data_IF_933005263899
#
_entry.id   IF_933005263899
#
_cell.length_a   1.000
_cell.length_b   1.000
_cell.length_c   1.000
_cell.angle_alpha   90.00
_cell.angle_beta   90.00
_cell.angle_gamma   90.00
#
_symmetry.space_group_name_H-M   'P 1'
#
loop_
_entity.id
_entity.type
_entity.pdbx_description
1 polymer ?
#
# COMPACT_ATOMS: atom_id res chain seq x y z
N UNK A 1 24.94 6.17 -31.72
CA UNK A 1 23.79 6.23 -31.29
C UNK A 1 23.20 7.41 -31.12
N UNK A 2 22.24 7.64 -31.34
CA UNK A 2 21.29 9.35 -31.06
C UNK A 2 21.15 9.38 -29.42
N UNK A 3 21.34 10.87 -29.27
CA UNK A 3 21.67 11.16 -27.67
C UNK A 3 20.45 11.36 -27.27
N UNK A 4 20.04 10.87 -25.71
CA UNK A 4 18.35 11.28 -25.93
C UNK A 4 18.03 12.25 -25.15
N UNK A 5 17.17 13.12 -25.48
CA UNK A 5 16.77 14.82 -25.40
C UNK A 5 16.59 14.69 -23.99
N UNK A 6 17.63 15.99 -23.16
CA UNK A 6 17.20 16.30 -22.05
C UNK A 6 15.96 16.24 -20.71
N UNK A 7 14.97 16.88 -21.76
CA UNK A 7 13.76 16.73 -21.31
C UNK A 7 13.21 15.21 -21.55
N UNK A 8 13.51 13.85 -22.41
CA UNK A 8 13.54 13.17 -21.92
C UNK A 8 13.87 12.27 -20.68
N UNK A 9 15.38 12.59 -20.35
CA UNK A 9 16.30 12.16 -19.02
C UNK A 9 15.70 12.48 -18.10
N UNK A 10 14.84 13.91 -17.80
CA UNK A 10 14.27 14.78 -16.95
C UNK A 10 12.95 13.64 -16.78
N UNK A 11 11.89 12.89 -17.22
CA UNK A 11 10.81 13.05 -17.25
C UNK A 11 10.99 10.97 -16.77
N UNK A 12 12.25 10.31 -17.12
CA UNK A 12 12.78 8.76 -17.23
C UNK A 12 13.55 9.39 -15.28
N UNK A 13 13.85 10.20 -15.28
CA UNK A 13 14.85 10.16 -13.84
C UNK A 13 13.32 10.41 -13.59
N UNK A 14 11.76 10.94 -12.91
CA UNK A 14 10.99 11.02 -12.57
C UNK A 14 10.08 9.64 -12.39
N UNK A 15 9.90 9.29 -13.90
CA UNK A 15 9.30 8.03 -13.72
C UNK A 15 10.02 6.60 -13.21
N UNK A 16 11.23 6.81 -13.17
CA UNK A 16 11.96 5.50 -12.40
C UNK A 16 12.01 5.58 -10.70
N UNK A 17 11.64 7.16 -10.79
CA UNK A 17 11.90 7.24 -9.10
C UNK A 17 10.47 6.95 -8.64
N UNK A 18 9.67 6.91 -8.48
CA UNK A 18 7.50 6.82 -8.94
C UNK A 18 7.60 5.33 -8.92
N UNK A 19 8.50 4.84 -9.77
CA UNK A 19 8.45 2.90 -10.13
C UNK A 19 9.05 2.24 -9.14
N UNK A 20 10.16 2.84 -8.60
CA UNK A 20 11.15 2.67 -7.50
C UNK A 20 10.53 2.74 -6.44
N UNK A 21 9.71 3.73 -5.57
CA UNK A 21 8.88 3.84 -4.71
C UNK A 21 8.01 3.25 -4.86
N UNK A 22 7.05 2.37 -5.60
CA UNK A 22 6.23 1.83 -5.54
C UNK A 22 6.55 -0.07 -5.41
N UNK A 23 7.92 -0.18 -6.24
CA UNK A 23 8.10 -1.44 -5.68
C UNK A 23 8.76 -1.96 -4.55
N UNK A 24 9.37 -0.85 -3.89
CA UNK A 24 9.82 -0.67 -2.66
C UNK A 24 8.51 -1.09 -1.71
N UNK A 25 7.84 -0.10 -1.63
CA UNK A 25 6.91 -0.36 -0.73
C UNK A 25 6.28 -1.66 -0.89
N UNK A 26 6.12 -1.78 -2.06
CA UNK A 26 5.59 -3.76 -2.50
C UNK A 26 6.49 -4.57 -1.71
N UNK A 27 7.75 -4.83 -1.56
CA UNK A 27 8.49 -5.34 -0.94
C UNK A 27 8.77 -5.10 0.21
N UNK A 28 7.73 -4.17 1.19
CA UNK A 28 8.56 -4.07 2.62
C UNK A 28 6.60 -4.94 2.99
N UNK A 29 5.32 -4.42 1.97
CA UNK A 29 4.40 -4.41 2.53
C UNK A 29 3.99 -6.52 2.04
N UNK A 30 5.05 -7.20 1.11
CA UNK A 30 5.04 -8.46 0.96
C UNK A 30 5.68 -9.46 1.65
N UNK A 31 6.62 -8.37 3.14
CA UNK A 31 7.27 -9.07 3.69
C UNK A 31 8.86 -9.09 3.95
N UNK A 32 9.10 -9.36 2.44
CA UNK A 32 10.69 -9.68 1.61
C UNK A 32 11.09 -8.56 1.97
N UNK A 33 11.27 -7.52 3.00
CA UNK A 33 12.66 -6.35 3.04
C UNK A 33 11.73 -6.06 4.95
N UNK A 34 12.23 -6.34 5.34
CA UNK A 34 12.51 -6.64 6.87
C UNK A 34 13.37 -5.23 7.59
N UNK A 35 12.42 -4.14 7.53
CA UNK A 35 12.57 -2.75 8.17
C UNK A 35 12.30 -2.93 9.56
N UNK A 36 12.12 -3.92 10.57
CA UNK A 36 12.56 -3.68 12.14
C UNK A 36 13.81 -3.93 12.54
N UNK A 37 14.20 -2.47 13.25
CA UNK A 37 16.36 -2.95 13.52
C UNK A 37 16.70 -2.66 12.45
N UNK A 38 16.46 -2.42 11.76
CA UNK A 38 17.36 -2.30 10.03
C UNK A 38 18.25 -0.78 10.04
N UNK A 39 19.32 -1.16 9.25
CA UNK A 39 19.71 0.75 9.55
C UNK A 39 19.25 0.61 7.62
N UNK A 40 19.24 1.72 7.61
CA UNK A 40 18.64 2.70 6.52
C UNK A 40 19.61 2.31 5.04
N UNK A 41 20.70 1.72 5.35
CA UNK A 41 21.31 1.17 4.00
C UNK A 41 21.05 -0.41 4.02
N UNK A 42 20.78 -1.03 5.14
CA UNK A 42 20.66 -2.45 5.39
C UNK A 42 18.94 -2.43 4.64
N UNK A 43 18.09 -1.82 5.18
CA UNK A 43 16.89 -1.79 4.02
C UNK A 43 16.60 -1.29 2.67
N UNK A 44 17.98 -0.80 2.08
CA UNK A 44 17.72 -0.48 0.64
C UNK A 44 18.76 -1.59 0.27
N UNK A 45 19.98 -2.05 0.58
CA UNK A 45 20.49 -3.41 0.22
C UNK A 45 19.33 -4.58 0.18
N UNK A 46 18.66 -4.79 1.37
CA UNK A 46 17.52 -5.59 0.87
C UNK A 46 16.57 -5.12 -0.30
N UNK A 47 15.83 -4.29 -0.50
CA UNK A 47 14.71 -3.57 -1.44
C UNK A 47 15.84 -4.15 -3.17
N UNK A 48 17.28 -3.81 -2.82
CA UNK A 48 17.78 -3.81 -3.79
C UNK A 48 17.39 -5.27 -4.49
N UNK A 49 18.21 -6.17 -3.48
CA UNK A 49 18.20 -7.44 -3.60
C UNK A 49 17.03 -8.11 -3.79
N UNK A 50 15.63 -7.85 -3.35
CA UNK A 50 14.16 -8.22 -3.46
C UNK A 50 14.04 -7.99 -5.16
N UNK A 51 14.26 -6.88 -5.76
CA UNK A 51 14.13 -6.12 -7.46
C UNK A 51 14.64 -7.21 -7.76
N UNK A 52 16.14 -7.70 -7.91
CA UNK A 52 16.88 -8.32 -9.10
C UNK A 52 16.09 -9.42 -8.86
N UNK A 53 15.51 -10.13 -7.60
CA UNK A 53 14.92 -11.68 -7.62
C UNK A 53 13.94 -11.69 -8.64
N UNK A 54 13.39 -10.49 -8.57
CA UNK A 54 11.68 -10.23 -9.16
C UNK A 54 12.23 -10.04 -10.87
N UNK A 55 13.04 -9.53 -11.09
CA UNK A 55 13.44 -9.50 -12.60
C UNK A 55 13.84 -10.76 -12.43
N UNK A 56 15.07 -11.56 -12.76
CA UNK A 56 15.94 -13.16 -12.06
C UNK A 56 14.48 -13.59 -12.84
N UNK A 57 13.29 -13.59 -12.08
CA UNK A 57 12.07 -14.73 -12.05
C UNK A 57 11.27 -14.33 -13.21
N UNK A 58 11.26 -12.96 -13.67
CA UNK A 58 10.58 -12.44 -14.76
C UNK A 58 8.74 -12.32 -14.37
N UNK A 59 8.82 -11.93 -12.74
CA UNK A 59 7.49 -12.09 -12.19
C UNK A 59 6.81 -10.92 -11.42
N UNK A 60 7.14 -9.53 -12.65
CA UNK A 60 6.55 -8.66 -12.00
C UNK A 60 4.91 -8.58 -12.56
N UNK A 61 4.32 -8.56 -11.18
CA UNK A 61 2.73 -8.23 -10.90
C UNK A 61 3.02 -6.76 -10.81
N UNK A 62 1.86 -6.48 -11.52
CA UNK A 62 1.41 -5.07 -11.84
C UNK A 62 0.09 -4.75 -11.38
N UNK A 63 -0.32 -4.37 -10.30
CA UNK A 63 -1.78 -4.26 -9.58
C UNK A 63 -2.30 -2.80 -9.67
N UNK A 64 -3.17 -2.46 -10.35
CA UNK A 64 -3.78 -1.00 -10.12
C UNK A 64 -4.64 -0.74 -9.37
N UNK A 65 -4.40 -0.05 -8.28
CA UNK A 65 -4.94 0.20 -6.85
C UNK A 65 -5.91 1.74 -7.78
N UNK A 66 -7.28 0.88 -7.44
CA UNK A 66 -8.32 1.88 -8.03
C UNK A 66 -8.84 2.50 -6.24
N UNK A 67 -8.25 2.31 -5.21
CA UNK A 67 -8.45 3.06 -4.39
C UNK A 67 -8.89 4.54 -4.08
N UNK A 68 -7.85 5.03 -4.61
CA UNK A 68 -7.66 6.36 -4.97
C UNK A 68 -8.75 7.28 -5.57
N UNK A 69 -9.02 6.94 -7.10
CA UNK A 69 -9.91 7.11 -7.86
C UNK A 69 -11.51 7.13 -6.94
N UNK A 70 -11.64 5.71 -6.21
CA UNK A 70 -12.82 5.77 -5.47
C UNK A 70 -12.96 6.61 -4.50
N UNK A 71 -12.31 6.51 -3.94
CA UNK A 71 -12.45 7.76 -2.34
C UNK A 71 -12.17 9.11 -2.87
N UNK A 72 -12.00 9.54 -3.96
CA UNK A 72 -11.96 10.68 -4.48
C UNK A 72 -14.07 10.61 -4.97
N UNK A 73 -14.33 10.03 -5.76
CA UNK A 73 -15.21 9.91 -6.11
C UNK A 73 -16.51 10.17 -4.79
N UNK A 74 -16.17 9.35 -3.61
CA UNK A 74 -16.86 9.26 -2.41
C UNK A 74 -16.87 10.50 -1.82
N UNK A 75 -15.91 11.27 -1.99
CA UNK A 75 -15.57 12.71 -1.59
C UNK A 75 -16.44 13.55 -2.21
N UNK A 76 -16.37 13.75 -4.03
CA UNK A 76 -17.09 14.13 -4.66
C UNK A 76 -18.26 14.92 -4.41
N UNK A 77 -19.05 13.09 -4.28
CA UNK A 77 -20.74 12.59 -4.18
C UNK A 77 -20.64 13.54 -2.62
N UNK A 78 -20.02 13.11 -1.93
CA UNK A 78 -20.35 14.06 -0.45
C UNK A 78 -20.28 15.36 -0.62
N UNK A 79 -19.47 15.86 -1.02
CA UNK A 79 -19.47 17.72 -0.88
C UNK A 79 -21.23 18.36 -1.83
N UNK A 80 -21.16 17.39 -3.24
CA UNK A 80 -22.47 17.57 -3.45
C UNK A 80 -23.76 17.02 -2.51
N UNK A 81 -23.40 16.81 -1.44
CA UNK A 81 -24.60 16.71 -0.52
C UNK A 81 -25.26 15.38 -1.35
N UNK A 82 -24.75 14.37 -2.08
CA UNK A 82 -25.70 13.42 -2.74
C UNK A 82 -24.97 12.23 -2.15
N UNK A 83 -25.28 11.71 -0.52
CA UNK A 83 -25.00 11.08 0.58
C UNK A 83 -24.93 9.50 0.12
N UNK A 84 -26.42 9.34 -0.92
CA UNK A 84 -26.61 8.02 -1.26
C UNK A 84 -25.26 7.01 -2.28
N UNK A 85 -24.84 8.12 -3.68
CA UNK A 85 -23.89 7.96 -3.94
C UNK A 85 -22.18 7.77 -3.02
N UNK A 86 -22.27 8.82 -2.45
CA UNK A 86 -21.29 8.69 -1.33
C UNK A 86 -21.10 7.57 -0.63
N UNK A 87 -22.36 7.03 -0.35
CA UNK A 87 -22.06 5.66 0.45
C UNK A 87 -22.04 4.66 -0.08
N UNK A 88 -22.25 4.23 -1.71
CA UNK A 88 -21.89 3.32 -2.80
C UNK A 88 -20.14 3.75 -2.59
N UNK A 89 -19.43 4.54 -2.45
CA UNK A 89 -18.40 4.43 -2.94
C UNK A 89 -17.13 4.25 -1.79
N UNK A 90 -17.70 5.17 -0.51
CA UNK A 90 -17.55 4.12 0.67
C UNK A 90 -17.23 3.09 0.98
N UNK A 91 -18.33 2.16 0.70
CA UNK A 91 -18.33 0.58 1.22
C UNK A 91 -17.49 0.41 -0.03
N UNK A 92 -17.77 0.19 -1.53
CA UNK A 92 -16.72 -0.11 -2.45
C UNK A 92 -15.30 0.16 -2.19
N UNK A 93 -14.83 1.43 -1.08
CA UNK A 93 -13.42 1.47 -0.71
C UNK A 93 -13.22 0.69 0.52
N UNK A 94 -13.81 0.17 1.57
CA UNK A 94 -14.06 -1.14 2.35
C UNK A 94 -13.69 -1.82 1.71
N UNK A 95 -14.36 -2.47 1.00
CA UNK A 95 -13.96 -3.30 0.28
C UNK A 95 -13.15 -3.75 -0.23
N UNK A 96 -12.56 -3.14 -1.12
CA UNK A 96 -11.14 -2.82 -1.89
C UNK A 96 -10.19 -3.07 -0.82
N UNK A 97 -10.36 -1.97 0.61
CA UNK A 97 -9.30 -1.75 1.20
C UNK A 97 -8.86 -3.31 1.84
N UNK A 98 -9.98 -4.16 2.48
CA UNK A 98 -9.64 -5.60 2.86
C UNK A 98 -9.34 -6.51 1.66
N UNK A 99 -10.15 -6.35 1.00
CA UNK A 99 -9.34 -7.18 -0.65
C UNK A 99 -7.66 -6.76 -1.08
N UNK A 100 -7.20 -5.57 -0.94
CA UNK A 100 -6.44 -5.55 -0.56
C UNK A 100 -5.15 -5.95 0.76
N UNK A 101 -5.80 -6.10 1.96
CA UNK A 101 -5.08 -6.76 2.97
C UNK A 101 -5.18 -8.25 2.16
N UNK A 102 -5.87 -9.04 1.90
CA UNK A 102 -5.83 -10.09 1.40
C UNK A 102 -5.33 -10.65 0.76
N UNK A 103 -4.77 -9.75 -0.47
CA UNK A 103 -4.03 -9.81 -1.35
C UNK A 103 -2.46 -10.02 -0.80
N UNK A 104 -2.11 -9.11 0.23
CA UNK A 104 -0.87 -8.44 0.77
C UNK A 104 -0.47 -9.69 1.45
N UNK A 105 -1.46 -10.90 2.20
CA UNK A 105 -1.17 -12.09 3.23
C UNK A 105 -1.03 -13.17 1.89
N UNK A 106 -1.54 -13.25 0.73
CA UNK A 106 -1.43 -14.39 -0.26
C UNK A 106 0.37 -14.41 -0.25
N UNK A 107 0.61 -13.06 -0.96
CA UNK A 107 2.10 -12.58 -1.22
C UNK A 107 3.44 -12.78 -0.25
N UNK A 108 2.78 -13.03 1.09
CA UNK A 108 3.82 -13.63 2.48
C UNK A 108 3.74 -15.30 2.26
N UNK A 109 3.00 -15.66 1.10
CA UNK A 109 3.07 -17.34 1.37
C UNK A 109 2.20 -17.75 2.26
N UNK A 110 1.23 -16.91 2.88
CA UNK A 110 0.21 -18.00 4.11
C UNK A 110 -0.97 -18.23 3.49
N UNK A 111 -1.36 -18.22 2.02
CA UNK A 111 -2.63 -18.37 1.19
C UNK A 111 -1.92 -18.75 -0.25
N UNK A 112 -2.58 -19.81 -0.61
CA UNK A 112 -2.59 -20.52 -1.98
C UNK A 112 -3.61 -19.16 -2.63
N UNK A 113 -3.42 -19.07 -4.27
CA UNK A 113 -4.20 -17.89 -4.88
C UNK A 113 -5.65 -18.53 -5.33
N UNK A 114 -6.25 -19.99 -4.59
CA UNK A 114 -7.58 -20.22 -4.99
C UNK A 114 -8.13 -19.60 -3.26
N UNK A 115 -7.66 -20.21 -2.42
CA UNK A 115 -7.91 -19.68 -1.29
C UNK A 115 -8.23 -18.35 -0.84
N UNK A 116 -7.06 -17.34 -1.56
CA UNK A 116 -7.73 -16.12 -1.78
C UNK A 116 -8.53 -15.55 -2.65
N UNK A 117 -8.57 -16.10 -3.81
CA UNK A 117 -10.04 -16.01 -4.73
C UNK A 117 -11.15 -16.08 -3.73
N UNK A 118 -11.26 -17.83 -2.91
CA UNK A 118 -12.55 -17.85 -2.26
C UNK A 118 -12.68 -16.84 -0.91
N UNK A 119 -11.58 -15.96 -0.43
CA UNK A 119 -11.62 -15.00 0.40
C UNK A 119 -12.40 -13.47 0.09
N UNK A 120 -11.77 -13.50 -0.94
CA UNK A 120 -12.34 -12.08 -1.65
C UNK A 120 -13.84 -12.24 -1.53
N UNK A 121 -14.07 -13.66 -2.81
CA UNK A 121 -15.37 -13.23 -3.27
C UNK A 121 -16.70 -13.86 -2.20
N UNK A 122 -16.09 -14.84 -1.25
CA UNK A 122 -17.08 -15.39 -0.67
C UNK A 122 -17.10 -15.02 1.14
N UNK A 123 -15.95 -14.23 1.56
CA UNK A 123 -16.25 -13.57 3.09
C UNK A 123 -16.87 -12.30 2.99
N UNK A 124 -17.77 -12.29 3.59
CA UNK A 124 -18.80 -11.18 3.93
C UNK A 124 -17.99 -9.61 4.56
N UNK A 125 -17.68 -8.78 4.47
CA UNK A 125 -17.07 -7.16 4.64
C UNK A 125 -17.24 -7.45 6.56
N UNK A 126 -17.85 -7.90 7.24
CA UNK A 126 -18.18 -7.37 8.61
C UNK A 126 -17.02 -9.19 8.95
N UNK A 127 -17.30 -10.26 8.24
CA UNK A 127 -15.96 -10.85 8.46
C UNK A 127 -14.62 -10.77 8.40
N UNK A 128 -14.63 -9.79 7.16
CA UNK A 128 -13.35 -8.96 6.86
C UNK A 128 -12.60 -8.36 7.65
N UNK A 129 -13.73 -7.71 8.47
CA UNK A 129 -13.25 -6.69 9.25
C UNK A 129 -13.04 -7.82 10.89
N UNK A 130 -13.40 -8.32 11.10
CA UNK A 130 -13.69 -9.37 12.15
C UNK A 130 -12.81 -10.42 12.24
N UNK A 131 -12.86 -11.35 11.47
CA UNK A 131 -11.76 -12.13 11.19
C UNK A 131 -10.08 -12.13 11.00
N UNK A 132 -10.43 -11.07 9.54
CA UNK A 132 -9.00 -10.91 8.73
C UNK A 132 -7.84 -10.74 9.99
N UNK A 133 -8.04 -9.56 10.61
CA UNK A 133 -7.10 -9.08 11.28
C UNK A 133 -5.86 -9.85 12.21
N UNK A 134 -6.89 -10.62 13.01
CA UNK A 134 -6.11 -11.56 13.76
C UNK A 134 -5.90 -13.12 13.19
N UNK A 135 -6.84 -13.10 12.27
CA UNK A 135 -5.95 -14.30 11.28
C UNK A 135 -4.42 -14.06 11.07
N UNK A 136 -4.07 -12.85 10.42
CA UNK A 136 -3.08 -12.51 9.92
C UNK A 136 -2.30 -11.48 10.71
N UNK A 137 -2.02 -11.91 12.13
CA UNK A 137 -1.26 -11.32 13.59
C UNK A 137 -1.62 -9.97 13.58
N UNK A 138 -2.60 -9.39 13.22
CA UNK A 138 -2.95 -7.70 12.99
C UNK A 138 -3.71 -7.63 13.99
N UNK A 139 -3.39 -5.89 15.33
CA UNK A 139 -5.33 -6.00 16.18
C UNK A 139 -5.87 -5.94 15.68
N UNK A 140 -6.84 -6.14 16.35
CA UNK A 140 -8.45 -6.09 15.89
C UNK A 140 -8.43 -4.21 15.74
N UNK A 141 -9.72 -4.29 14.80
CA UNK A 141 -9.84 -3.15 14.22
C UNK A 141 -10.83 -2.83 15.93
N UNK A 142 -11.08 -1.27 15.69
CA UNK A 142 -11.56 -0.52 16.61
C UNK A 142 -12.99 -0.51 16.48
N UNK A 143 -14.05 -1.05 17.64
CA UNK A 143 -15.12 -1.28 17.39
C UNK A 143 -15.86 0.05 16.98
N UNK A 144 -15.71 1.16 16.92
CA UNK A 144 -16.68 2.13 16.66
C UNK A 144 -16.36 2.44 14.65
N UNK A 145 -14.87 1.73 14.04
CA UNK A 145 -14.62 1.67 12.90
C UNK A 145 -15.16 0.58 11.99
N UNK A 146 -15.72 -0.64 12.45
CA UNK A 146 -16.55 -1.87 12.53
C UNK A 146 -17.81 -1.55 11.96
N UNK A 147 -18.48 -0.86 13.64
CA UNK A 147 -20.04 -0.96 13.54
C UNK A 147 -20.39 0.18 11.98
N UNK A 148 -19.10 1.01 12.06
CA UNK A 148 -19.24 2.27 10.64
C UNK A 148 -19.26 1.44 9.73
N UNK A 149 -17.92 0.50 9.37
CA UNK A 149 -18.39 -0.30 8.27
C UNK A 149 -19.29 -1.05 7.73
N UNK A 150 -20.01 -1.30 9.03
CA UNK A 150 -20.96 -2.25 8.62
C UNK A 150 -22.41 -1.80 8.56
N UNK A 151 -22.19 -0.30 9.26
CA UNK A 151 -23.85 0.39 8.70
C UNK A 151 -23.70 1.16 7.77
N UNK A 152 -22.75 1.27 6.88
CA UNK A 152 -21.90 1.67 5.60
C UNK A 152 -22.73 0.82 4.44
N UNK A 153 -21.82 -0.70 4.71
CA UNK A 153 -22.18 -1.84 3.79
C UNK A 153 -24.17 -2.02 3.88
N UNK A 154 -24.64 -1.85 5.24
CA UNK A 154 -26.28 -2.01 5.36
C UNK A 154 -26.99 -0.90 4.43
N UNK A 155 -26.41 0.30 4.91
CA UNK A 155 -27.28 1.42 3.82
C UNK A 155 -27.06 1.49 2.53
N UNK A 156 -25.67 0.28 1.99
CA UNK A 156 -25.47 0.38 0.44
C UNK A 156 -26.59 -0.77 0.07
N UNK A 157 -26.51 -1.90 0.95
CA UNK A 157 -27.23 -2.70 0.48
C UNK A 157 -28.70 -2.43 0.14
N UNK A 158 -29.52 -1.91 1.43
CA UNK A 158 -30.74 -0.89 1.10
C UNK A 158 -31.10 0.10 0.32
N UNK A 159 -29.90 0.49 -0.35
CA UNK A 159 -30.02 1.69 -1.05
C UNK A 159 -30.20 0.75 -2.72
N UNK A 160 -29.32 -0.23 -3.16
CA UNK A 160 -28.83 -1.04 -4.29
C UNK A 160 -30.40 -1.75 -4.20
N UNK A 161 -31.09 -2.77 -3.25
CA UNK A 161 -31.54 -3.56 -3.41
C UNK A 161 -33.34 -2.94 -2.92
N UNK A 162 -33.56 -1.49 -3.10
CA UNK A 162 -34.66 -0.86 -2.45
C UNK A 162 -35.44 -0.41 -4.00
N UNK A 163 -34.68 -0.75 -4.94
CA UNK A 163 -35.20 -0.62 -6.77
C UNK A 163 -35.76 -1.69 -7.12
N UNK A 164 -36.07 -2.80 -6.38
CA UNK A 164 -36.65 -4.10 -6.37
C UNK A 164 -37.46 -4.53 -5.24
N UNK A 165 -38.27 -3.57 -4.54
CA UNK A 165 -39.31 -3.94 -3.74
C UNK A 165 -40.52 -4.59 -4.16
N UNK A 166 -40.66 -5.74 -4.36
CA UNK A 166 -42.06 -6.04 -4.25
C UNK A 166 -43.11 -5.48 -3.58
N UNK A 167 -43.69 -4.45 -4.13
CA UNK A 167 -44.90 -3.78 -3.27
C UNK A 167 -45.72 -4.68 -2.64
N UNK A 168 -46.04 -4.67 -1.20
CA UNK A 168 -46.92 -5.11 -0.58
C UNK A 168 -47.85 -4.48 0.16
N UNK A 169 -48.83 -4.43 -0.34
CA UNK A 169 -50.37 -3.30 0.00
C UNK A 169 -50.14 -2.84 1.35
N UNK A 170 -49.66 -3.53 2.74
CA UNK A 170 -50.30 -3.45 3.98
C UNK A 170 -48.79 -3.47 4.99
N UNK A 171 -47.42 -3.24 4.43
CA UNK A 171 -46.24 -3.06 4.99
C UNK A 171 -45.20 -1.95 4.51
N UNK A 172 -45.23 -0.59 4.68
CA UNK A 172 -44.21 0.47 4.86
C UNK A 172 -43.41 0.02 5.98
N UNK A 173 -42.08 -0.51 5.27
CA UNK A 173 -40.91 -0.75 6.02
C UNK A 173 -40.47 0.97 5.92
N UNK A 174 -39.90 1.46 6.73
CA UNK A 174 -38.87 2.71 6.78
C UNK A 174 -37.82 2.33 6.74
N UNK A 175 -37.26 3.41 5.20
CA UNK A 175 -36.25 3.24 5.05
C UNK A 175 -35.13 3.59 5.32
N UNK A 176 -34.13 3.06 5.47
CA UNK A 176 -32.94 3.81 6.54
C UNK A 176 -32.07 5.05 6.05
N UNK A 177 -32.27 6.24 6.28
CA UNK A 177 -31.70 7.11 5.55
C UNK A 177 -30.51 7.25 5.95
N UNK A 178 -29.62 7.87 4.55
CA UNK A 178 -28.20 7.80 4.82
C UNK A 178 -27.82 9.13 5.28
N UNK A 179 -27.47 9.87 6.43
CA UNK A 179 -27.17 10.80 6.70
C UNK A 179 -25.35 11.53 6.50
N UNK A 180 -25.32 12.49 6.82
CA UNK A 180 -24.17 13.09 6.60
C UNK A 180 -23.59 12.67 7.44
N UNK A 181 -23.90 12.18 8.75
CA UNK A 181 -23.40 11.99 9.90
C UNK A 181 -22.44 10.86 9.55
N UNK A 182 -23.45 9.72 8.74
CA UNK A 182 -22.86 8.47 8.18
C UNK A 182 -21.34 8.56 7.52
N UNK A 183 -21.44 9.81 6.56
CA UNK A 183 -20.53 9.99 5.82
C UNK A 183 -19.04 10.84 6.97
N UNK A 184 -19.53 11.58 7.69
CA UNK A 184 -18.54 11.50 8.20
C UNK A 184 -17.95 10.66 9.55
N UNK A 185 -18.27 9.89 9.63
CA UNK A 185 -17.98 8.54 10.52
C UNK A 185 -17.40 7.43 9.34
N UNK A 186 -17.88 7.36 7.64
CA UNK A 186 -16.62 6.98 7.29
C UNK A 186 -15.76 7.17 6.89
N UNK A 187 -16.07 8.83 6.30
CA UNK A 187 -14.28 9.48 5.81
C UNK A 187 -13.22 9.80 7.24
N UNK A 188 -13.76 9.47 8.62
CA UNK A 188 -12.38 9.29 9.71
C UNK A 188 -12.76 7.58 9.77
N UNK A 189 -13.50 6.46 9.14
CA UNK A 189 -12.81 5.57 9.47
C UNK A 189 -11.61 4.96 7.97
N UNK A 190 -11.91 5.87 7.19
CA UNK A 190 -10.91 5.72 6.05
C UNK A 190 -9.48 5.89 6.46
N UNK A 191 -9.52 7.20 7.25
CA UNK A 191 -8.27 8.12 7.41
C UNK A 191 -7.36 7.00 9.07
N UNK A 192 -8.37 6.51 9.24
CA UNK A 192 -7.91 5.10 10.33
C UNK A 192 -7.77 4.00 9.65
N UNK A 193 -8.55 3.34 8.82
CA UNK A 193 -7.98 2.31 7.99
C UNK A 193 -6.33 2.59 6.96
N UNK A 194 -6.20 3.71 6.79
CA UNK A 194 -5.11 4.08 5.84
C UNK A 194 -3.62 4.31 7.32
N UNK A 195 -3.95 4.96 8.36
CA UNK A 195 -2.92 4.91 9.11
C UNK A 195 -2.71 3.41 9.82
N UNK A 196 -3.83 2.52 9.99
CA UNK A 196 -3.56 1.24 10.48
C UNK A 196 -3.01 0.50 9.22
N UNK A 197 -3.22 0.69 7.51
CA UNK A 197 -2.38 0.00 6.92
C UNK A 197 -1.03 0.54 6.83
N UNK A 198 -0.81 1.65 7.17
CA UNK A 198 0.86 2.57 6.93
C UNK A 198 1.09 1.73 8.11
N UNK A 199 1.02 1.38 9.48
CA UNK A 199 1.48 0.77 10.67
C UNK A 199 2.16 -0.28 10.74
N UNK A 200 0.69 -1.48 10.27
CA UNK A 200 1.21 -2.82 10.45
C UNK A 200 1.25 -3.48 8.89
N UNK A 201 1.30 -2.76 8.03
CA UNK A 201 1.64 -3.32 6.81
C UNK A 201 2.82 -2.91 6.19
N UNK A 202 2.96 -1.61 5.89
CA UNK A 202 4.29 -0.59 5.94
C UNK A 202 4.88 -0.71 7.27
N UNK A 203 5.00 -1.08 7.88
CA UNK A 203 5.81 -0.70 9.37
C UNK A 203 6.15 0.59 9.37
N UNK A 204 5.45 1.81 9.39
CA UNK A 204 5.80 3.08 9.12
C UNK A 204 6.22 3.78 8.17
N UNK A 205 7.16 2.92 7.53
CA UNK A 205 7.83 3.20 6.29
C UNK A 205 7.52 4.16 4.96
N UNK A 206 6.31 3.88 4.86
CA UNK A 206 5.13 4.40 3.30
C UNK A 206 5.94 5.63 3.41
N UNK A 207 5.89 6.57 3.90
CA UNK A 207 6.22 8.36 3.75
C UNK A 207 7.54 8.10 3.66
N UNK A 208 8.18 7.13 4.89
CA UNK A 208 9.81 7.03 4.87
C UNK A 208 10.47 6.64 3.36
N UNK A 209 10.11 6.00 2.68
CA UNK A 209 10.89 4.89 1.53
C UNK A 209 11.57 6.09 0.60
N UNK A 210 10.61 7.74 0.15
CA UNK A 210 10.75 8.66 -0.64
C UNK A 210 12.34 9.20 0.05
N UNK A 211 12.99 9.40 1.12
CA UNK A 211 13.71 10.00 2.15
C UNK A 211 15.21 8.94 2.12
N UNK A 212 15.09 7.11 1.68
CA UNK A 212 15.75 6.00 2.06
C UNK A 212 16.40 6.49 0.47
N UNK A 213 15.46 6.75 -1.15
CA UNK A 213 15.64 6.60 -2.34
C UNK A 213 16.31 7.65 -2.73
N UNK A 214 16.58 9.01 -2.05
CA UNK A 214 16.97 10.14 -1.70
C UNK A 214 18.24 10.40 -1.34
N UNK A 215 18.83 9.63 -0.82
CA UNK A 215 20.47 10.17 -0.20
C UNK A 215 21.45 10.08 -0.73
N UNK A 216 21.46 9.23 -2.07
CA UNK A 216 23.08 8.85 -2.49
C UNK A 216 23.00 9.89 -3.68
N UNK A 217 22.00 10.56 -4.40
CA UNK A 217 22.32 11.59 -5.62
C UNK A 217 23.08 12.64 -4.65
N UNK A 218 23.51 13.20 -3.64
CA UNK A 218 24.41 14.10 -3.22
C UNK A 218 25.47 13.32 -2.69
N UNK A 219 26.11 11.95 -2.86
CA UNK A 219 27.49 11.35 -1.98
C UNK A 219 28.16 11.22 -3.50
N UNK A 220 27.64 10.44 -4.72
CA UNK A 220 28.57 10.72 -5.71
C UNK A 220 28.66 11.95 -6.72
N UNK A 221 28.47 12.76 -6.39
CA UNK A 221 28.74 14.06 -6.91
C UNK A 221 29.69 15.21 -6.37
N UNK A 222 30.30 14.53 -5.35
CA UNK A 222 31.54 15.38 -4.81
C UNK A 222 32.93 14.86 -4.91
N UNK A 223 33.50 13.64 -5.84
CA UNK A 223 34.62 12.98 -6.04
C UNK A 223 35.36 13.15 -7.43
N UNK A 224 35.12 14.21 -7.88
CA UNK A 224 35.73 14.46 -9.31
C UNK A 224 36.27 15.44 -9.30
N UNK A 225 37.86 15.92 -9.43
CA UNK A 225 38.79 17.02 -9.55
C UNK A 225 39.51 17.00 -7.98
N UNK A 226 40.03 16.06 -7.73
CA UNK A 226 41.18 16.38 -6.76
C UNK A 226 41.87 15.47 -6.58
N UNK A 227 42.64 14.95 -7.86
CA UNK A 227 44.04 13.64 -7.88
C UNK A 227 44.88 14.49 -8.69
N UNK A 228 45.38 15.72 -8.37
CA UNK A 228 46.98 16.05 -8.28
C UNK A 228 47.96 15.54 -7.69
N UNK A 229 48.79 14.69 -8.56
CA UNK A 229 49.91 14.27 -8.59
C UNK A 229 50.59 14.65 -6.78
N UNK A 230 51.48 13.32 -6.79
CA UNK A 230 52.52 12.63 -6.21
C UNK A 230 52.62 11.22 -6.23
N UNK A 231 53.67 11.06 -7.41
CA UNK A 231 54.65 10.88 -7.23
C UNK A 231 55.58 10.05 -5.98
N UNK A 232 56.13 8.57 -6.01
CA UNK A 232 56.84 8.33 -4.74
C UNK A 232 57.01 6.94 -4.68
N UNK A 233 58.12 6.52 -5.68
CA UNK A 233 58.25 5.33 -6.13
C UNK A 233 59.37 4.58 -4.49
N UNK A 234 59.02 3.19 -4.70
CA UNK A 234 60.59 2.58 -3.97
C UNK A 234 59.73 1.31 -4.07
N UNK A 235 59.83 -0.22 -3.97
CA UNK A 235 59.62 -1.54 -3.69
C UNK A 235 60.47 -2.18 -2.47
N UNK A 236 60.80 -3.09 -2.27
CA UNK A 236 60.06 -4.35 -0.89
C UNK A 236 60.72 -4.47 -0.24
N UNK A 237 59.93 -5.17 0.88
CA UNK A 237 60.51 -6.27 1.76
C UNK A 237 60.24 -6.46 3.71
N UNK A 238 59.78 -7.63 3.56
CA UNK A 238 59.92 -7.81 4.66
C UNK A 238 58.59 -9.04 5.00
N UNK A 239 58.89 -10.27 4.71
CA UNK A 239 58.33 -11.70 5.84
C UNK A 239 58.27 -11.60 7.27
N UNK A 240 57.34 -11.80 7.88
CA UNK A 240 57.72 -12.03 9.43
C UNK A 240 55.60 -13.40 9.49
N UNK A 241 56.23 -14.19 10.25
CA UNK A 241 54.63 -15.24 10.46
C UNK A 241 53.93 -15.11 11.81
N UNK A 242 53.04 -16.15 12.24
CA UNK A 242 51.76 -15.67 13.35
C UNK A 242 52.58 -16.25 14.53
N UNK A 243 51.39 -15.57 15.38
CA UNK A 243 51.01 -16.14 17.16
C UNK A 243 49.90 -15.25 17.57
N UNK A 244 49.41 -15.94 18.01
CA UNK A 244 48.82 -17.35 19.05
C UNK A 244 47.22 -17.81 18.49
#
# INVERSE_FOLDING_TARGET
>A
MKKIPEHLKKKLKILSKEVLECIAEQCIADGRVRVKRASKRNIREQIIEAVKDMLKRRSLRIIIDHSPSILNQANKFAQSREYKNACLFFAMWFEHWFNGLIANIAERGLLTHNEVKVLIREMSLRAKCTVLPPLIRMPRIKKFHIDTINRIAELRNAYVHYKYQIYIADKEQPQPIITVHDIRKARRTVKYLQQYQNKFIYLGYKGKIIDLMKQESVQQGVGGDDVSARRGTSSPRGSFAPQH
#
